data_IF_418283683930
#
_entry.id   IF_418283683930
#
_cell.length_a   1.000
_cell.length_b   1.000
_cell.length_c   1.000
_cell.angle_alpha   90.00
_cell.angle_beta   90.00
_cell.angle_gamma   90.00
#
_symmetry.space_group_name_H-M   'P 1'
#
loop_
_entity.id
_entity.type
_entity.pdbx_description
1 polymer ?
#
# COMPACT_ATOMS: atom_id res chain seq x y z
N UNK A 1 -25.50 3.66 6.96
CA UNK A 1 -24.95 2.46 5.93
C UNK A 1 -24.56 1.58 7.35
N UNK A 2 -25.14 -0.22 6.35
CA UNK A 2 -24.33 -1.09 7.44
C UNK A 2 -23.72 -1.85 6.84
N UNK A 3 -22.10 -1.81 7.26
CA UNK A 3 -20.96 -2.23 6.77
C UNK A 3 -21.34 -3.89 6.31
N UNK A 4 -20.52 -3.90 5.29
CA UNK A 4 -20.97 -5.11 4.67
C UNK A 4 -20.24 -6.76 5.90
N UNK A 5 -21.27 -7.63 5.84
CA UNK A 5 -21.02 -8.56 7.00
C UNK A 5 -19.59 -9.29 6.26
N UNK A 6 -18.88 -9.51 7.24
CA UNK A 6 -17.47 -10.30 6.62
C UNK A 6 -17.69 -11.56 7.09
N UNK A 7 -17.20 -12.95 6.36
CA UNK A 7 -17.23 -14.71 7.03
C UNK A 7 -16.76 -13.95 8.54
N UNK A 8 -17.02 -14.77 9.52
CA UNK A 8 -16.97 -15.43 10.90
C UNK A 8 -15.31 -15.20 11.00
N UNK A 9 -14.46 -15.55 10.11
CA UNK A 9 -13.29 -15.87 10.49
C UNK A 9 -11.98 -14.84 9.62
N UNK A 10 -12.66 -13.39 9.46
CA UNK A 10 -12.21 -12.96 8.60
C UNK A 10 -12.30 -11.46 9.44
N UNK A 11 -11.44 -11.06 9.84
CA UNK A 11 -11.14 -9.76 10.61
C UNK A 11 -10.54 -8.06 9.99
N UNK A 12 -10.69 -7.34 10.18
CA UNK A 12 -10.16 -6.46 9.08
C UNK A 12 -9.42 -5.30 10.25
N UNK A 13 -8.33 -4.87 10.44
CA UNK A 13 -7.86 -4.17 11.09
C UNK A 13 -7.60 -2.54 10.67
N UNK A 14 -8.54 -2.25 10.59
CA UNK A 14 -8.86 -0.98 9.72
C UNK A 14 -7.46 -0.25 10.20
N UNK A 15 -6.49 0.69 9.32
CA UNK A 15 -5.78 1.37 10.04
C UNK A 15 -5.57 2.84 9.34
N UNK A 16 -4.30 3.85 9.40
CA UNK A 16 -5.02 5.14 9.16
C UNK A 16 -3.75 4.76 7.75
N UNK A 17 -3.38 6.23 7.10
CA UNK A 17 -3.06 6.09 5.64
C UNK A 17 -1.52 5.80 5.36
N UNK A 18 -0.79 5.60 7.12
CA UNK A 18 0.60 5.57 6.95
C UNK A 18 0.82 4.06 7.20
N UNK A 19 -0.25 3.45 7.08
CA UNK A 19 -0.08 1.36 7.37
C UNK A 19 -1.05 1.09 6.58
N UNK A 20 -0.90 0.42 5.54
CA UNK A 20 -1.81 -0.92 4.96
C UNK A 20 -2.88 -1.22 5.96
N UNK A 21 -4.51 -1.53 5.41
CA UNK A 21 -5.16 -2.62 6.34
C UNK A 21 -4.32 -3.79 6.13
N UNK A 22 -4.59 -4.56 7.99
CA UNK A 22 -4.57 -5.74 8.01
C UNK A 22 -5.50 -6.31 7.88
N UNK A 23 -5.28 -7.51 7.16
CA UNK A 23 -6.69 -9.00 7.01
C UNK A 23 -6.51 -9.96 7.76
N UNK A 24 -6.94 -10.26 9.17
CA UNK A 24 -6.60 -11.23 9.72
C UNK A 24 -7.48 -12.91 9.31
N UNK A 25 -7.05 -13.46 9.82
CA UNK A 25 -7.85 -14.99 9.36
C UNK A 25 -7.66 -15.96 10.41
N UNK A 26 -8.70 -16.26 10.76
CA UNK A 26 -8.91 -17.45 12.01
C UNK A 26 -10.42 -18.27 12.23
N UNK A 27 -9.37 -19.68 11.77
CA UNK A 27 -10.37 -20.78 11.88
C UNK A 27 -10.31 -21.22 13.46
N UNK A 28 -8.96 -21.19 13.93
CA UNK A 28 -9.29 -22.18 15.40
C UNK A 28 -8.55 -22.41 14.84
N UNK A 29 -7.51 -23.69 14.14
CA UNK A 29 -6.46 -24.01 14.33
C UNK A 29 -5.43 -23.52 13.07
N UNK A 30 -5.60 -22.71 12.42
CA UNK A 30 -4.51 -21.98 11.38
C UNK A 30 -5.06 -20.60 11.44
N UNK A 31 -3.83 -19.71 11.51
CA UNK A 31 -4.20 -18.42 11.65
C UNK A 31 -3.33 -17.66 10.67
N UNK A 32 -4.34 -16.68 10.14
CA UNK A 32 -3.20 -15.62 8.59
C UNK A 32 -2.81 -14.20 8.55
N UNK A 33 -2.02 -13.74 7.98
CA UNK A 33 -2.62 -12.11 8.11
C UNK A 33 -1.82 -12.01 6.67
N UNK A 34 -2.53 -10.68 6.37
CA UNK A 34 -2.55 -10.37 4.96
C UNK A 34 -2.04 -9.29 5.48
N UNK A 35 -0.74 -8.45 4.95
CA UNK A 35 -0.49 -7.12 4.76
C UNK A 35 0.15 -6.95 6.56
N UNK A 36 1.64 -6.17 6.58
CA UNK A 36 1.84 -5.92 8.65
C UNK A 36 1.77 -4.59 8.70
N UNK A 37 1.76 -3.18 7.93
CA UNK A 37 1.58 -2.32 7.98
C UNK A 37 2.92 -1.25 8.05
N UNK A 38 3.10 -0.35 8.30
CA UNK A 38 4.34 0.30 7.98
C UNK A 38 5.22 0.39 9.50
N UNK A 39 6.54 0.17 9.21
CA UNK A 39 7.70 -0.14 10.43
C UNK A 39 7.22 0.52 11.81
N UNK A 40 6.95 1.72 11.78
CA UNK A 40 6.83 2.48 13.32
C UNK A 40 5.73 2.55 13.75
N UNK A 41 4.91 1.34 12.81
CA UNK A 41 3.30 0.48 13.55
C UNK A 41 3.57 -0.75 14.03
N UNK A 42 4.95 -1.04 13.60
CA UNK A 42 5.02 -2.75 14.00
C UNK A 42 4.76 -3.08 15.56
N UNK A 43 4.80 -2.26 16.80
CA UNK A 43 4.52 -2.78 17.79
C UNK A 43 2.63 -2.82 17.83
N UNK A 44 1.92 -1.75 17.10
CA UNK A 44 0.74 -1.62 17.32
C UNK A 44 -0.10 -2.97 16.66
N UNK A 45 0.94 -3.38 15.06
CA UNK A 45 0.08 -4.88 14.54
C UNK A 45 0.72 -6.29 15.36
N UNK A 46 1.76 -5.94 16.20
CA UNK A 46 1.52 -7.18 16.98
C UNK A 46 1.15 -7.19 17.81
N UNK A 47 0.60 -6.03 19.05
CA UNK A 47 -0.60 -6.27 19.62
C UNK A 47 -2.20 -6.68 19.21
N UNK A 48 -2.22 -5.77 18.03
CA UNK A 48 -3.69 -6.42 17.29
C UNK A 48 -3.74 -7.92 17.11
N UNK A 49 -2.61 -8.63 16.63
CA UNK A 49 -2.83 -10.09 16.24
C UNK A 49 -2.68 -10.88 17.46
N UNK A 50 -1.72 -10.75 18.48
CA UNK A 50 -1.97 -10.91 19.71
C UNK A 50 -3.30 -11.05 20.65
N UNK A 51 -3.73 -9.76 20.79
CA UNK A 51 -5.53 -9.57 21.25
C UNK A 51 -6.20 -10.77 20.25
N UNK A 52 -6.04 -10.97 18.99
CA UNK A 52 -6.58 -12.25 18.39
C UNK A 52 -5.94 -13.50 18.49
N UNK A 53 -4.97 -14.02 18.98
CA UNK A 53 -4.65 -14.92 18.89
C UNK A 53 -4.24 -15.26 20.78
N UNK A 54 -4.21 -14.73 21.02
CA UNK A 54 -3.47 -15.13 22.47
C UNK A 54 -2.44 -15.57 22.70
N UNK A 55 -2.29 -16.58 23.18
CA UNK A 55 -0.89 -17.51 23.25
C UNK A 55 -0.62 -18.20 21.97
N UNK A 56 -1.81 -18.59 20.40
CA UNK A 56 -1.18 -19.34 20.00
C UNK A 56 -0.30 -18.62 18.63
N UNK A 57 0.77 -19.36 18.12
CA UNK A 57 1.27 -18.29 17.01
C UNK A 57 0.42 -17.79 15.73
N UNK A 58 1.19 -16.80 15.19
CA UNK A 58 0.81 -16.52 14.14
C UNK A 58 1.01 -17.51 12.97
N UNK A 59 0.64 -18.67 11.73
CA UNK A 59 0.98 -19.56 10.99
C UNK A 59 1.70 -18.43 9.25
N UNK A 60 1.10 -17.59 9.04
CA UNK A 60 1.10 -17.07 8.16
C UNK A 60 1.14 -15.82 7.40
N UNK A 61 1.76 -15.29 7.14
CA UNK A 61 2.26 -13.66 6.49
C UNK A 61 2.28 -13.42 5.33
N UNK A 62 1.21 -12.71 4.42
CA UNK A 62 1.05 -12.77 3.15
C UNK A 62 1.47 -10.99 2.76
N UNK A 63 2.15 -10.89 1.71
CA UNK A 63 1.77 -9.70 1.27
C UNK A 63 1.48 -9.51 0.25
N UNK A 64 0.63 -8.19 -0.41
CA UNK A 64 -0.06 -8.31 -1.49
C UNK A 64 0.71 -7.48 -2.61
N UNK A 65 1.57 -6.62 -2.31
CA UNK A 65 2.61 -5.81 -2.88
C UNK A 65 4.15 -5.53 -1.68
N UNK A 66 5.03 -4.99 -1.76
CA UNK A 66 6.68 -4.96 -1.26
C UNK A 66 6.39 -3.12 -0.92
N UNK A 67 5.32 -2.71 -1.35
CA UNK A 67 5.69 -0.83 -0.65
C UNK A 67 6.01 -1.24 1.00
N UNK A 68 6.50 -0.05 1.38
CA UNK A 68 6.52 -0.07 3.49
C UNK A 68 5.65 0.05 4.10
N UNK A 69 4.16 -0.13 3.56
CA UNK A 69 3.25 0.11 4.45
C UNK A 69 2.66 -0.66 4.30
N UNK A 70 3.04 -1.70 3.67
CA UNK A 70 2.81 -3.51 3.29
C UNK A 70 3.28 -4.19 4.17
N UNK A 71 4.25 -3.93 4.04
CA UNK A 71 5.69 -4.90 4.61
C UNK A 71 6.74 -4.44 5.65
N UNK A 72 6.28 -3.12 5.97
CA UNK A 72 7.08 -2.74 7.53
C UNK A 72 7.30 -3.60 8.55
N UNK A 73 5.96 -4.60 9.06
CA UNK A 73 5.87 -5.02 9.98
C UNK A 73 6.31 -6.27 10.12
N UNK A 74 6.56 -6.76 8.35
CA UNK A 74 7.11 -8.40 8.42
C UNK A 74 8.18 -8.70 9.60
N UNK A 75 9.39 -7.74 9.83
CA UNK A 75 10.64 -8.08 10.62
C UNK A 75 10.63 -8.30 11.34
N UNK A 76 9.15 -7.66 12.71
CA UNK A 76 8.69 -7.68 13.75
C UNK A 76 8.37 -8.70 13.88
N UNK A 77 6.82 -9.14 13.33
CA UNK A 77 6.19 -10.27 13.25
C UNK A 77 7.16 -11.64 13.41
N UNK A 78 8.25 -11.91 12.05
CA UNK A 78 9.17 -12.99 12.07
C UNK A 78 9.95 -13.26 13.29
N UNK A 79 10.13 -11.99 13.84
CA UNK A 79 10.80 -11.87 15.10
C UNK A 79 10.39 -12.31 16.27
N UNK A 80 8.95 -12.38 16.64
CA UNK A 80 7.67 -12.51 17.23
C UNK A 80 7.43 -13.92 17.53
N UNK A 81 7.40 -14.68 16.10
CA UNK A 81 6.78 -15.88 15.61
C UNK A 81 7.61 -16.49 14.61
N UNK A 82 8.61 -17.02 15.55
CA UNK A 82 9.94 -18.11 14.55
C UNK A 82 9.70 -18.92 13.70
N UNK A 83 8.23 -19.29 13.21
CA UNK A 83 7.70 -20.22 12.42
C UNK A 83 6.93 -19.75 11.51
N UNK A 84 6.89 -18.37 11.91
CA UNK A 84 6.06 -17.90 10.62
C UNK A 84 6.28 -18.09 9.23
N UNK A 85 5.77 -18.49 8.42
CA UNK A 85 5.77 -18.67 7.05
C UNK A 85 5.24 -17.60 6.42
N UNK A 86 6.17 -16.55 5.66
CA UNK A 86 5.73 -15.57 4.95
C UNK A 86 5.73 -15.78 3.48
N UNK A 87 4.98 -15.12 2.65
CA UNK A 87 4.12 -15.29 1.34
C UNK A 87 4.53 -14.47 0.72
N UNK A 88 5.12 -13.90 -0.18
CA UNK A 88 5.26 -12.71 -0.64
C UNK A 88 5.31 -13.13 -2.48
N UNK A 89 4.92 -11.25 -3.23
CA UNK A 89 4.69 -11.58 -4.87
C UNK A 89 6.19 -12.25 -5.70
N UNK A 90 5.80 -12.94 -6.72
CA UNK A 90 6.95 -13.58 -7.02
C UNK A 90 8.34 -12.71 -7.68
N UNK A 91 7.74 -11.23 -7.97
CA UNK A 91 8.77 -10.92 -9.03
C UNK A 91 9.65 -10.01 -8.41
N UNK A 92 9.39 -9.29 -7.14
CA UNK A 92 10.51 -9.01 -5.95
C UNK A 92 11.22 -10.13 -5.46
N UNK A 93 10.90 -11.48 -5.04
CA UNK A 93 11.50 -12.10 -4.05
C UNK A 93 13.01 -11.97 -4.63
N UNK A 94 13.79 -11.81 -5.69
CA UNK A 94 15.25 -11.62 -5.61
C UNK A 94 15.65 -10.54 -4.73
N UNK A 95 15.18 -9.56 -4.89
CA UNK A 95 15.14 -8.09 -4.31
C UNK A 95 15.20 -8.39 -2.34
N UNK A 96 14.34 -8.75 -1.89
CA UNK A 96 14.15 -9.54 -0.85
C UNK A 96 14.97 -10.48 -0.47
N UNK A 97 15.39 -11.63 -1.08
CA UNK A 97 16.66 -12.38 -1.13
C UNK A 97 18.22 -11.78 -0.34
N UNK A 98 17.96 -11.05 -1.22
CA UNK A 98 19.59 -10.05 -1.53
C UNK A 98 19.45 -8.77 -0.91
N UNK A 99 18.11 -8.54 -0.02
CA UNK A 99 17.93 -7.25 0.46
C UNK A 99 18.64 -6.11 -0.27
N UNK A 100 18.32 -6.02 -1.62
CA UNK A 100 18.18 -4.68 -2.00
C UNK A 100 17.11 -3.74 -2.52
N UNK A 101 17.45 -2.83 -0.79
CA UNK A 101 16.22 -1.52 -0.86
C UNK A 101 16.04 -0.69 -1.80
N UNK A 102 17.05 -0.28 -2.36
CA UNK A 102 17.09 0.72 -3.62
C UNK A 102 15.97 -0.13 -4.68
N UNK A 103 16.15 -1.58 -5.24
CA UNK A 103 15.62 -2.05 -5.84
C UNK A 103 13.82 -2.60 -5.55
N UNK A 104 13.77 -2.20 -3.80
CA UNK A 104 12.30 -2.96 -3.10
C UNK A 104 11.87 -1.21 -2.98
N UNK A 105 12.25 0.40 -3.74
CA UNK A 105 12.17 1.46 -3.77
C UNK A 105 12.00 1.93 -2.66
N UNK A 106 12.42 1.38 -0.92
CA UNK A 106 12.65 2.07 0.21
C UNK A 106 13.63 3.49 0.41
N UNK A 107 14.78 3.13 -0.37
CA UNK A 107 15.33 4.37 -0.31
C UNK A 107 15.21 5.39 -1.44
N UNK A 108 14.66 4.69 -2.06
CA UNK A 108 14.25 5.90 -3.64
C UNK A 108 12.75 6.93 -3.19
N UNK A 109 12.16 6.23 -1.57
CA UNK A 109 10.79 6.95 -1.44
C UNK A 109 11.10 7.97 -0.28
N UNK A 110 12.29 7.47 0.41
CA UNK A 110 12.96 7.67 1.55
C UNK A 110 11.81 7.19 2.85
N UNK A 111 12.00 6.38 2.22
CA UNK A 111 11.24 5.37 3.81
C UNK A 111 11.67 4.07 3.85
N UNK A 112 10.84 3.61 5.12
CA UNK A 112 12.08 2.48 6.15
C UNK A 112 11.31 1.53 6.26
N UNK A 113 11.60 0.36 5.44
CA UNK A 113 11.73 -0.91 6.11
C UNK A 113 12.50 -1.84 6.30
N UNK A 114 12.68 -2.43 7.62
CA UNK A 114 13.47 -3.30 8.83
C UNK A 114 13.52 -4.52 7.16
N UNK A 115 14.99 -4.99 6.93
CA UNK A 115 15.00 -6.45 6.41
C UNK A 115 14.45 -7.62 7.23
N UNK A 116 13.30 -8.39 6.20
CA UNK A 116 12.57 -9.19 6.48
C UNK A 116 13.27 -10.41 5.32
N UNK A 117 12.96 -11.82 5.54
CA UNK A 117 12.77 -13.02 4.85
C UNK A 117 11.90 -13.52 4.51
N UNK A 118 11.53 -14.31 3.07
CA UNK A 118 10.05 -14.89 3.05
C UNK A 118 10.79 -16.50 2.86
N UNK A 119 9.41 -17.22 2.94
CA UNK A 119 9.46 -18.64 2.77
C UNK A 119 9.14 -19.24 1.14
N UNK A 120 8.21 -18.41 0.99
CA UNK A 120 7.62 -18.90 -0.53
C UNK A 120 6.97 -17.74 -1.40
N UNK A 121 6.62 -17.63 -2.54
CA UNK A 121 6.28 -17.30 -3.63
C UNK A 121 5.14 -17.55 -3.59
N UNK A 122 4.15 -16.26 -3.66
CA UNK A 122 2.62 -16.20 -4.19
C UNK A 122 1.92 -16.19 -5.64
N UNK A 123 2.04 -17.87 -6.28
CA UNK A 123 1.89 -17.65 -8.39
C UNK A 123 0.99 -16.68 -8.27
N UNK A 124 0.08 -15.86 -9.25
CA UNK A 124 -0.62 -15.78 -9.96
C UNK A 124 -0.58 -16.86 -11.04
N UNK A 125 -2.77 -17.04 -10.72
CA UNK A 125 -2.77 -18.41 -11.21
C UNK A 125 -3.01 -19.33 -10.15
N UNK A 126 -2.67 -19.34 -8.91
CA UNK A 126 -2.42 -20.56 -7.96
C UNK A 126 -3.72 -20.08 -6.56
N UNK A 127 -3.97 -21.11 -6.20
CA UNK A 127 -5.24 -20.44 -4.86
C UNK A 127 -4.27 -20.53 -3.55
N UNK A 128 -4.46 -20.15 -2.58
CA UNK A 128 -4.44 -20.53 -1.16
C UNK A 128 -5.30 -20.82 -0.45
N UNK A 129 -5.73 -21.83 0.95
CA UNK A 129 -6.35 -21.78 2.32
C UNK A 129 -6.19 -20.79 2.78
N UNK A 130 -6.91 -19.49 3.23
CA UNK A 130 -6.80 -19.16 4.84
C UNK A 130 -8.16 -19.09 4.87
N UNK A 131 -8.01 -19.41 6.85
CA UNK A 131 -9.52 -19.76 7.62
C UNK A 131 -10.34 -20.65 6.60
N UNK A 132 -11.30 -20.66 7.00
CA UNK A 132 -12.28 -21.55 6.06
C UNK A 132 -12.33 -21.47 4.28
N UNK A 133 -11.75 -20.73 3.78
CA UNK A 133 -11.83 -20.29 2.23
C UNK A 133 -10.73 -20.58 1.39
N UNK A 134 -10.86 -20.78 0.10
CA UNK A 134 -9.95 -20.64 -0.78
C UNK A 134 -9.92 -19.65 -1.94
N UNK A 135 -8.56 -18.92 -1.81
CA UNK A 135 -8.67 -17.36 -1.97
C UNK A 135 -7.51 -17.39 -3.71
N UNK A 136 -8.22 -17.38 -4.27
CA UNK A 136 -7.83 -16.97 -6.19
C UNK A 136 -6.45 -16.09 -6.60
N UNK A 137 -5.72 -16.54 -6.39
CA UNK A 137 -3.75 -15.33 -6.68
C UNK A 137 -4.10 -14.94 -7.92
N UNK A 138 -4.76 -13.54 -8.35
CA UNK A 138 -4.10 -13.10 -9.37
C UNK A 138 -3.02 -11.71 -9.52
N UNK A 139 -2.43 -12.37 -10.33
CA UNK A 139 -1.82 -10.38 -10.52
C UNK A 139 -2.77 -9.14 -10.82
N UNK A 140 -1.85 -8.21 -10.59
CA UNK A 140 -2.89 -6.78 -10.42
C UNK A 140 -1.30 -5.68 -10.60
N UNK A 141 -1.26 -5.81 -11.68
CA UNK A 141 0.19 -4.55 -12.06
C UNK A 141 -0.59 -3.31 -12.43
N UNK A 142 0.38 -2.32 -11.82
CA UNK A 142 -0.21 -0.66 -12.14
C UNK A 142 0.50 -0.09 -11.32
N UNK A 143 -0.15 -0.26 -10.12
CA UNK A 143 0.33 0.52 -8.61
C UNK A 143 2.20 0.45 -8.16
N UNK A 144 1.83 -0.91 -7.89
CA UNK A 144 2.87 -1.71 -8.49
C UNK A 144 3.36 -2.66 -9.28
N UNK A 145 4.33 -2.67 -10.07
CA UNK A 145 4.14 -3.52 -11.18
C UNK A 145 4.42 -5.57 -10.66
N UNK A 146 4.48 -5.91 -9.35
CA UNK A 146 4.16 -7.32 -9.24
C UNK A 146 3.27 -7.38 -7.93
N UNK A 147 2.61 -6.33 -7.88
CA UNK A 147 1.16 -6.48 -6.57
C UNK A 147 -0.10 -7.96 -6.53
N UNK A 148 -0.53 -8.18 -6.13
CA UNK A 148 -1.07 -9.81 -6.80
C UNK A 148 -2.67 -8.81 -5.48
N UNK A 149 -3.43 -9.53 -6.07
CA UNK A 149 -5.51 -9.28 -5.75
C UNK A 149 -5.71 -11.00 -5.18
N UNK A 150 -6.14 -11.05 -4.26
CA UNK A 150 -6.93 -12.82 -3.64
C UNK A 150 -8.38 -11.91 -4.19
N UNK A 151 -9.24 -13.24 -4.81
CA UNK A 151 -10.25 -13.77 -4.53
C UNK A 151 -10.91 -14.80 -4.39
N UNK A 152 -11.91 -14.81 -3.26
CA UNK A 152 -12.78 -15.68 -2.62
C UNK A 152 -13.73 -15.10 -3.39
N UNK A 153 -14.51 -17.06 -4.21
CA UNK A 153 -15.64 -17.05 -4.88
C UNK A 153 -17.27 -17.03 -4.47
N UNK A 154 -16.81 -17.71 -3.44
CA UNK A 154 -18.08 -18.07 -2.73
C UNK A 154 -18.70 -17.07 -1.91
N UNK A 155 -18.36 -16.08 -1.74
CA UNK A 155 -19.01 -15.06 -0.90
C UNK A 155 -18.78 -13.64 -1.75
N UNK A 156 -17.45 -13.78 -2.90
CA UNK A 156 -17.06 -12.38 -3.69
C UNK A 156 -16.58 -11.75 -3.24
N UNK A 157 -15.48 -11.76 -2.49
CA UNK A 157 -14.47 -11.37 -1.50
C UNK A 157 -13.49 -10.83 -2.24
N UNK A 158 -12.98 -9.67 -2.39
CA UNK A 158 -11.74 -8.84 -3.25
C UNK A 158 -11.00 -8.60 -1.81
N UNK A 159 -9.44 -8.77 -1.76
CA UNK A 159 -8.68 -8.25 -1.50
C UNK A 159 -7.75 -7.62 -2.66
N UNK A 160 -8.31 -6.25 -2.58
CA UNK A 160 -7.52 -5.59 -4.09
C UNK A 160 -5.91 -4.64 -3.39
N UNK A 161 -5.85 -5.10 -2.51
CA UNK A 161 -4.35 -3.55 -1.62
C UNK A 161 -5.07 -2.31 -2.34
N UNK A 162 -3.50 -1.83 -3.46
CA UNK A 162 -3.81 -0.72 -3.77
C UNK A 162 -4.20 -0.55 -5.14
N UNK A 163 -4.61 -1.64 -5.39
CA UNK A 163 -5.60 -1.68 -7.07
C UNK A 163 -6.47 -1.51 -7.00
N UNK A 164 -7.46 -1.39 -6.09
CA UNK A 164 -8.93 -0.22 -6.14
C UNK A 164 -9.21 -0.40 -4.81
N UNK A 165 -9.43 0.87 -4.31
CA UNK A 165 -9.93 1.60 -3.07
C UNK A 165 -11.48 2.16 -3.83
N UNK A 166 -12.66 2.83 -2.18
CA UNK A 166 -13.82 3.02 -2.29
C UNK A 166 -13.97 4.34 -3.54
N UNK A 167 -12.30 5.13 -3.47
CA UNK A 167 -12.32 6.67 -4.38
C UNK A 167 -11.41 6.14 -5.01
N UNK A 168 -10.71 5.59 -5.98
CA UNK A 168 -9.64 5.40 -7.23
C UNK A 168 -8.47 4.40 -6.33
N UNK A 169 -7.40 4.06 -6.38
CA UNK A 169 -6.60 3.55 -6.32
C UNK A 169 -5.13 3.96 -6.15
N UNK A 170 -3.94 3.56 -5.74
CA UNK A 170 -2.64 3.94 -5.32
C UNK A 170 -1.95 4.80 -6.27
N UNK A 171 -0.95 5.60 -6.01
CA UNK A 171 -0.18 6.17 -6.94
C UNK A 171 0.41 5.37 -7.91
N UNK A 172 0.56 5.50 -9.06
CA UNK A 172 1.44 4.49 -9.93
C UNK A 172 2.94 4.96 -9.69
N UNK A 173 3.64 4.61 -9.40
CA UNK A 173 5.38 4.46 -9.20
C UNK A 173 5.58 4.18 -10.50
N UNK A 174 5.50 3.22 -11.18
CA UNK A 174 6.35 2.75 -12.64
C UNK A 174 6.06 3.77 -13.40
N UNK A 175 4.79 4.39 -13.56
CA UNK A 175 4.45 5.13 -14.86
C UNK A 175 5.44 6.54 -14.60
N UNK A 176 5.45 6.90 -13.53
CA UNK A 176 6.58 8.15 -13.38
C UNK A 176 8.37 7.75 -13.50
N UNK A 177 8.17 6.31 -13.37
CA UNK A 177 9.83 6.21 -13.90
C UNK A 177 9.64 5.87 -15.87
N UNK A 178 8.70 6.13 -16.09
CA UNK A 178 8.82 5.80 -17.73
C UNK A 178 8.31 4.50 -18.07
N UNK A 179 7.59 3.53 -17.42
CA UNK A 179 6.94 2.02 -17.69
C UNK A 179 5.72 2.92 -18.53
N UNK A 180 4.65 1.32 -18.77
CA UNK A 180 3.29 1.99 -19.79
C UNK A 180 2.75 1.15 -18.11
N UNK A 181 2.83 1.85 -17.33
CA UNK A 181 1.74 1.16 -15.87
C UNK A 181 0.29 1.59 -15.81
N UNK A 182 -0.14 2.94 -16.70
CA UNK A 182 -1.38 2.90 -16.44
C UNK A 182 -1.98 2.04 -17.91
N UNK A 183 -1.45 1.45 -18.71
CA UNK A 183 -2.79 0.57 -19.19
C UNK A 183 -2.74 -0.37 -18.34
N UNK A 184 -1.47 -1.00 -17.56
CA UNK A 184 -1.29 -1.93 -16.42
C UNK A 184 -2.71 -1.71 -15.87
N UNK A 185 -2.74 -0.48 -14.75
CA UNK A 185 -3.88 -0.38 -14.35
C UNK A 185 -5.05 -0.64 -14.73
N UNK A 186 -5.63 -0.37 -16.09
CA UNK A 186 -6.31 -0.37 -16.99
C UNK A 186 -6.63 -1.56 -16.68
N UNK A 187 -5.73 -2.69 -17.39
CA UNK A 187 -6.05 -3.98 -17.19
C UNK A 187 -6.42 -4.82 -16.46
N UNK A 188 -6.01 -4.00 -14.95
CA UNK A 188 -6.05 -4.95 -13.18
C UNK A 188 -7.32 -4.51 -13.05
N UNK A 189 -8.16 -3.28 -13.71
CA UNK A 189 -9.70 -2.76 -13.50
C UNK A 189 -10.59 -3.84 -14.58
N UNK A 190 -10.03 -4.03 -15.31
CA UNK A 190 -10.87 -4.99 -16.47
C UNK A 190 -11.42 -6.36 -15.67
N UNK A 191 -10.55 -6.87 -15.00
CA UNK A 191 -10.08 -8.31 -14.51
C UNK A 191 -10.72 -7.74 -13.20
N UNK A 192 -10.84 -6.84 -11.83
CA UNK A 192 -11.92 -6.78 -11.26
C UNK A 192 -13.07 -6.62 -11.64
N UNK A 193 -13.46 -6.10 -12.77
CA UNK A 193 -14.93 -5.81 -13.05
C UNK A 193 -15.78 -7.38 -13.72
N UNK A 194 -14.50 -8.19 -14.21
CA UNK A 194 -15.21 -9.51 -14.48
C UNK A 194 -14.67 -10.44 -13.36
N UNK A 195 -14.40 -10.31 -12.48
CA UNK A 195 -14.69 -10.68 -11.10
C UNK A 195 -15.72 -10.73 -10.09
N UNK A 196 -16.67 -9.60 -10.34
CA UNK A 196 -17.83 -9.00 -10.26
C UNK A 196 -17.90 -9.37 -8.70
N UNK A 197 -16.78 -8.57 -7.98
CA UNK A 197 -16.77 -8.45 -6.13
C UNK A 197 -18.25 -8.19 -6.04
N UNK A 198 -18.79 -8.88 -4.31
CA UNK A 198 -19.65 -8.57 -3.76
C UNK A 198 -19.05 -7.39 -2.52
N UNK A 199 -17.95 -7.63 -1.83
CA UNK A 199 -16.96 -6.56 -0.38
C UNK A 199 -15.63 -7.07 -1.41
N UNK A 200 -15.21 -5.48 -0.79
CA UNK A 200 -13.93 -5.37 -1.26
C UNK A 200 -12.77 -5.06 0.06
N UNK A 201 -11.95 -5.25 0.53
CA UNK A 201 -10.86 -5.20 1.77
C UNK A 201 -9.94 -4.33 1.05
N UNK A 202 -9.82 -2.99 1.33
CA UNK A 202 -8.70 -2.75 0.10
C UNK A 202 -7.30 -2.45 1.07
N UNK A 203 -6.32 -2.36 0.23
CA UNK A 203 -5.03 -1.67 1.26
C UNK A 203 -5.19 -0.67 1.50
N UNK A 204 -5.99 0.62 2.16
CA UNK A 204 -6.15 1.69 2.39
C UNK A 204 -7.95 2.00 2.54
N UNK A 205 -8.15 2.39 3.43
CA UNK A 205 -10.14 3.14 3.69
C UNK A 205 -10.27 1.81 4.04
N UNK A 206 -11.71 2.12 4.37
CA UNK A 206 -12.60 0.85 4.85
C UNK A 206 -13.11 -0.46 4.03
N UNK A 207 -13.69 -1.13 4.80
CA UNK A 207 -14.01 -1.96 3.55
C UNK A 207 -15.33 -1.66 3.32
N UNK A 208 -15.81 -1.94 1.73
CA UNK A 208 -16.97 -1.25 1.37
C UNK A 208 -17.62 -2.35 0.15
N UNK A 209 -18.74 -2.08 -0.47
CA UNK A 209 -19.65 -2.90 -0.97
C UNK A 209 -19.30 -2.56 -2.51
N UNK A 210 -18.88 -3.13 -3.54
CA UNK A 210 -18.44 -3.39 -4.93
C UNK A 210 -19.68 -2.78 -5.26
N UNK A 211 -19.64 -1.53 -6.09
CA UNK A 211 -20.83 -0.68 -6.99
C UNK A 211 -20.13 -1.04 -8.47
N UNK A 212 -20.46 -0.49 -9.43
CA UNK A 212 -20.18 -0.01 -10.96
C UNK A 212 -19.72 1.22 -10.77
N UNK A 213 -20.29 2.19 -9.52
CA UNK A 213 -19.74 3.45 -9.62
C UNK A 213 -18.03 3.40 -9.14
N UNK A 214 -18.00 2.41 -8.24
CA UNK A 214 -16.50 2.91 -7.85
C UNK A 214 -15.44 2.34 -8.49
N UNK A 215 -15.94 1.46 -9.62
CA UNK A 215 -15.01 1.09 -10.60
C UNK A 215 -14.99 2.43 -12.05
N UNK A 216 -15.97 2.88 -11.99
CA UNK A 216 -16.30 4.08 -12.81
C UNK A 216 -15.25 5.54 -12.38
N UNK A 217 -15.06 5.63 -11.06
CA UNK A 217 -14.57 6.87 -10.42
C UNK A 217 -12.88 6.43 -10.47
N UNK A 218 -12.73 4.86 -10.37
CA UNK A 218 -11.41 4.45 -10.44
C UNK A 218 -10.93 4.65 -12.03
N UNK A 219 -11.38 4.52 -13.10
CA UNK A 219 -11.43 4.30 -14.42
C UNK A 219 -11.57 6.18 -15.11
N UNK A 220 -12.49 6.82 -14.56
CA UNK A 220 -12.41 8.59 -14.33
C UNK A 220 -10.84 9.20 -13.70
N UNK A 221 -10.63 8.64 -12.77
CA UNK A 221 -9.29 8.95 -12.40
C UNK A 221 -8.09 8.52 -13.18
N UNK A 222 -7.65 7.45 -13.86
CA UNK A 222 -7.01 6.63 -14.53
C UNK A 222 -6.83 7.51 -16.09
N UNK A 223 -8.06 8.21 -16.25
CA UNK A 223 -8.58 9.07 -17.64
C UNK A 223 -8.03 10.26 -17.90
N UNK A 224 -8.19 10.80 -16.17
CA UNK A 224 -7.39 12.03 -15.85
C UNK A 224 -6.06 11.82 -15.83
N UNK A 225 -4.68 11.26 -15.31
CA UNK A 225 -3.73 11.03 -15.34
C UNK A 225 -3.23 10.66 -16.85
N UNK A 226 -3.71 9.57 -17.24
CA UNK A 226 -3.64 9.89 -18.62
C UNK A 226 -3.67 10.86 -19.41
N UNK A 227 -4.44 11.80 -19.38
CA UNK A 227 -4.55 12.97 -19.78
C UNK A 227 -3.64 14.19 -19.08
N UNK A 228 -3.35 13.96 -18.19
CA UNK A 228 -2.45 14.41 -17.97
C UNK A 228 -1.26 14.63 -16.61
N UNK A 229 -0.26 13.70 -17.13
CA UNK A 229 0.37 12.95 -16.67
C UNK A 229 1.40 13.76 -15.43
N UNK A 230 1.40 15.03 -15.71
CA UNK A 230 1.99 15.91 -15.02
C UNK A 230 1.22 15.90 -13.34
N UNK A 231 -0.36 15.95 -13.80
CA UNK A 231 -1.03 16.05 -12.83
C UNK A 231 -0.96 14.83 -11.69
N UNK A 232 -1.05 13.63 -12.64
CA UNK A 232 -0.72 12.28 -11.40
C UNK A 232 0.95 12.81 -11.02
N UNK A 233 1.94 13.11 -11.46
CA UNK A 233 3.25 13.32 -10.71
C UNK A 233 3.25 14.35 -9.70
N UNK A 234 2.19 15.69 -9.45
CA UNK A 234 2.18 16.48 -8.79
C UNK A 234 1.27 15.63 -7.44
N UNK A 235 0.48 14.23 -7.78
CA UNK A 235 -0.08 13.75 -6.93
C UNK A 235 0.67 12.83 -6.06
N UNK A 236 1.78 12.23 -6.49
CA UNK A 236 2.52 11.20 -5.99
C UNK A 236 3.43 12.08 -5.40
N UNK A 237 3.96 13.61 -6.10
CA UNK A 237 4.92 13.87 -4.96
C UNK A 237 3.95 14.22 -3.52
N UNK A 238 2.77 14.46 -3.26
CA UNK A 238 1.59 15.33 -2.15
C UNK A 238 1.83 14.00 -1.35
N UNK A 239 1.67 12.81 -1.99
CA UNK A 239 1.42 11.63 -1.21
C UNK A 239 2.52 11.20 -0.50
N UNK A 240 3.83 11.56 -1.24
CA UNK A 240 5.06 11.24 -0.67
C UNK A 240 5.49 12.09 0.51
N UNK A 241 5.54 12.92 0.57
CA UNK A 241 5.58 14.64 1.75
C UNK A 241 4.33 13.95 2.73
N UNK A 242 2.98 13.76 1.92
CA UNK A 242 1.86 13.48 3.57
C UNK A 242 2.38 12.45 4.11
N UNK A 243 2.98 11.39 3.00
CA UNK A 243 3.84 10.45 4.35
C UNK A 243 4.13 10.13 5.00
N UNK A 244 5.42 10.92 4.88
CA UNK A 244 6.34 11.78 5.74
C UNK A 244 6.25 12.35 6.82
N UNK A 245 4.88 13.13 6.21
CA UNK A 245 4.46 13.96 7.59
C UNK A 245 3.80 13.09 8.37
N UNK A 246 3.15 12.15 8.29
CA UNK A 246 2.45 10.59 8.57
C UNK A 246 3.37 10.14 9.52
N UNK A 247 4.64 10.27 9.29
CA UNK A 247 5.96 9.24 9.82
C UNK A 247 6.19 9.68 11.27
N UNK A 248 6.31 11.24 11.09
CA UNK A 248 7.19 11.76 12.02
C UNK A 248 6.33 12.72 12.43
N UNK A 249 5.08 13.39 11.80
CA UNK A 249 4.05 14.04 13.14
C UNK A 249 4.07 15.53 12.70
N UNK A 250 5.63 15.89 12.90
CA UNK A 250 6.11 17.48 12.70
C UNK A 250 7.30 17.33 12.60
N UNK A 251 8.05 18.38 12.03
CA UNK A 251 9.25 18.38 11.42
C UNK A 251 9.85 20.04 11.22
N UNK A 252 11.11 20.31 11.40
CA UNK A 252 11.37 21.86 10.79
C UNK A 252 11.29 21.65 9.47
N UNK A 253 10.91 23.04 8.61
CA UNK A 253 10.82 22.89 7.46
C UNK A 253 11.97 22.92 6.83
N UNK A 254 13.06 22.82 7.62
CA UNK A 254 14.47 23.06 7.03
C UNK A 254 14.48 21.82 6.84
N UNK A 255 14.85 20.70 7.79
CA UNK A 255 15.15 19.71 7.86
C UNK A 255 14.19 18.60 6.81
N UNK A 256 13.01 19.02 6.50
CA UNK A 256 11.85 18.68 6.00
C UNK A 256 12.10 18.57 4.58
N UNK A 257 13.03 19.98 4.03
CA UNK A 257 13.35 20.17 2.62
C UNK A 257 14.51 19.21 2.31
N UNK A 258 15.60 19.30 3.48
CA UNK A 258 16.51 18.80 3.61
C UNK A 258 16.65 16.59 3.55
N UNK A 259 15.09 16.42 3.69
CA UNK A 259 14.97 14.89 3.42
C UNK A 259 14.77 14.89 1.93
N UNK A 260 13.57 15.81 1.74
CA UNK A 260 13.68 15.85 0.54
C UNK A 260 14.28 15.66 -0.73
N UNK A 261 15.15 16.82 -0.70
CA UNK A 261 16.03 17.00 -1.27
C UNK A 261 17.31 15.88 -1.47
N UNK A 262 17.20 14.77 -0.40
CA UNK A 262 17.86 13.28 -0.42
C UNK A 262 16.88 12.42 -1.10
N UNK A 263 15.63 12.68 -1.45
CA UNK A 263 14.55 11.52 -1.75
C UNK A 263 14.92 11.70 -3.58
N UNK A 264 15.59 10.87 -3.92
CA UNK A 264 15.58 10.21 -5.41
C UNK A 264 14.27 10.67 -5.95
N UNK A 265 13.59 10.13 -5.86
CA UNK A 265 12.11 10.14 -6.29
C UNK A 265 11.13 11.20 -6.80
N UNK A 266 11.37 12.09 -5.20
CA UNK A 266 10.82 13.92 -5.31
C UNK A 266 11.90 14.63 -6.54
N UNK A 267 13.44 13.96 -6.46
CA UNK A 267 14.34 14.89 -7.32
C UNK A 267 14.09 14.05 -8.96
N UNK A 268 13.52 13.29 -9.05
CA UNK A 268 12.87 12.43 -10.79
C UNK A 268 11.82 13.47 -11.01
N UNK A 269 10.79 13.22 -10.30
CA UNK A 269 9.46 13.83 -10.59
C UNK A 269 10.10 15.48 -10.67
N UNK A 270 10.73 15.99 -10.36
CA UNK A 270 10.61 17.35 -10.82
C UNK A 270 11.24 17.46 -11.65
N UNK A 271 12.16 17.05 -12.04
CA UNK A 271 13.44 16.75 -13.47
C UNK A 271 12.12 16.45 -14.45
N UNK A 272 11.36 15.54 -14.48
CA UNK A 272 10.50 15.31 -15.36
C UNK A 272 9.39 16.39 -15.44
N UNK A 273 8.86 16.55 -15.05
CA UNK A 273 7.52 17.43 -15.10
C UNK A 273 7.55 18.74 -14.43
N UNK A 274 8.39 19.00 -13.81
CA UNK A 274 8.57 20.83 -13.07
C UNK A 274 10.07 21.24 -13.08
N UNK A 275 10.81 20.74 -14.20
CA UNK A 275 11.87 21.09 -14.79
C UNK A 275 12.16 22.94 -14.54
N UNK A 276 11.20 23.69 -14.73
CA UNK A 276 11.26 24.74 -14.72
C UNK A 276 11.30 25.37 -13.17
N UNK A 277 10.19 24.56 -12.44
CA UNK A 277 10.94 25.11 -10.63
C UNK A 277 12.30 25.08 -10.04
N UNK A 278 12.88 25.52 -9.65
CA UNK A 278 13.99 25.55 -8.58
C UNK A 278 13.61 24.77 -7.82
N UNK A 279 14.70 23.22 -6.98
CA UNK A 279 14.01 22.48 -6.13
C UNK A 279 13.47 22.93 -4.67
N UNK A 280 13.95 23.67 -4.04
CA UNK A 280 13.19 24.29 -3.34
C UNK A 280 11.89 25.21 -3.08
N UNK A 281 11.64 25.22 -4.15
CA UNK A 281 10.19 26.22 -4.84
C UNK A 281 9.43 25.36 -5.08
N UNK A 282 9.83 24.19 -5.40
CA UNK A 282 8.97 23.14 -6.38
C UNK A 282 8.80 22.02 -5.07
N UNK A 283 9.08 22.19 -3.82
CA UNK A 283 8.58 21.54 -2.33
C UNK A 283 7.86 22.71 -1.82
N UNK A 284 8.33 23.52 -1.95
CA UNK A 284 7.71 24.73 -1.17
C UNK A 284 6.17 25.07 -1.70
N UNK A 285 5.77 24.92 -3.21
CA UNK A 285 4.29 25.12 -3.72
C UNK A 285 4.02 23.33 -3.30
N UNK A 286 4.06 22.02 -3.07
CA UNK A 286 3.49 21.53 -2.84
C UNK A 286 3.44 20.83 -1.52
N UNK A 287 4.07 21.56 -0.35
CA UNK A 287 3.67 22.10 0.91
C UNK A 287 2.44 23.23 1.08
N UNK A 288 2.45 23.92 0.28
CA UNK A 288 1.22 25.22 0.25
C UNK A 288 0.16 24.08 -0.40
N UNK A 289 0.24 23.18 -1.18
CA UNK A 289 -0.90 22.43 -1.57
C UNK A 289 -1.93 21.69 -0.43
N UNK A 290 -0.70 20.95 0.37
CA UNK A 290 -1.08 20.01 1.62
C UNK A 290 -1.76 20.88 2.68
N UNK A 291 -1.23 22.35 2.76
CA UNK A 291 -1.80 23.36 3.17
C UNK A 291 -2.95 23.61 3.57
N UNK A 292 -3.24 24.21 2.25
CA UNK A 292 -4.36 24.93 1.38
C UNK A 292 -6.09 23.38 1.30
N UNK A 293 -5.31 22.03 1.61
CA UNK A 293 -6.16 20.85 1.56
C UNK A 293 -6.36 20.74 3.07
N UNK A 294 -6.41 21.05 3.72
CA UNK A 294 -6.54 20.79 5.61
C UNK A 294 -5.43 19.81 5.87
N UNK A 295 -4.58 19.01 4.79
CA UNK A 295 -3.89 18.01 5.76
C UNK A 295 -2.30 18.15 6.23
N UNK A 296 -1.51 19.19 5.97
CA UNK A 296 -0.82 20.39 7.02
C UNK A 296 -1.12 21.35 7.58
N UNK A 297 -0.12 21.74 8.18
CA UNK A 297 -0.12 23.08 8.51
C UNK A 297 1.20 23.37 8.94
N UNK A 298 1.90 24.97 8.14
CA UNK A 298 2.87 24.97 8.46
C UNK A 298 2.71 26.42 9.68
N UNK A 299 3.87 27.01 11.04
CA UNK A 299 3.45 27.48 11.69
C UNK A 299 4.54 27.68 12.10
N UNK A 300 5.38 29.19 12.56
CA UNK A 300 6.73 29.31 12.97
C UNK A 300 8.16 28.35 12.67
N UNK A 301 8.09 27.92 11.49
CA UNK A 301 9.04 27.49 10.12
C UNK A 301 8.65 25.65 11.33
N UNK A 302 7.50 25.52 11.34
CA UNK A 302 7.22 23.75 11.64
C UNK A 302 6.53 23.54 10.77
N UNK A 303 6.57 22.18 9.90
CA UNK A 303 5.49 21.55 9.47
C UNK A 303 4.88 20.39 10.45
N UNK A 304 3.41 20.51 10.30
CA UNK A 304 2.82 19.22 10.89
C UNK A 304 1.97 18.64 10.09
N UNK A 305 1.75 17.22 10.58
CA UNK A 305 0.48 16.91 10.07
C UNK A 305 -0.91 17.51 10.36
N UNK A 306 -1.64 17.24 9.75
CA UNK A 306 -3.27 17.57 10.15
C UNK A 306 -4.34 16.51 9.87
#
# INVERSE_FOLDING_TARGET
>A
MTFPLLPKDIDVFERGWLSSNNIFFDDGQTSGLIDSGYSTHSAQTLALVEAKLGARPLDVLINTHLHSDHCGGNRALQDKYPSLITLIPPGQAKFVKDWDAASLTYDATGQQCPQFGYSHSLLPGASICLGSYSWDIHAAPGHDPDAILLFEASHRILISGDALWENGFGVVFPELEGANAFNDVGATLDLIESLTPEIVIPGHGRVFRYTPSVLSIARQRLDAFVANPAKHARHAVKVLLKFKLLEVQQQSIEQFNEWAQRTPYLNACRKRFFNELEFGLFIEKMCAELVDSDVARITDKVIYNA
#
